data_IF_571813226979
#
_entry.id   IF_571813226979
#
_cell.length_a   1.000
_cell.length_b   1.000
_cell.length_c   1.000
_cell.angle_alpha   90.00
_cell.angle_beta   90.00
_cell.angle_gamma   90.00
#
_symmetry.space_group_name_H-M   'P 1'
#
loop_
_entity.id
_entity.type
_entity.pdbx_description
1 polymer ?
#
# COMPACT_ATOMS: atom_id res chain seq x y z
N UNK A 1 11.70 1.59 -16.26
CA UNK A 1 13.03 2.04 -15.50
C UNK A 1 12.28 3.18 -14.46
N UNK A 2 11.35 4.22 -15.08
CA UNK A 2 10.90 5.03 -14.31
C UNK A 2 10.34 5.01 -12.33
N UNK A 3 9.80 3.56 -12.13
CA UNK A 3 9.21 2.92 -10.84
C UNK A 3 10.34 2.40 -10.18
N UNK A 4 11.39 1.72 -10.47
CA UNK A 4 12.56 1.67 -10.08
C UNK A 4 13.43 2.28 -8.84
N UNK A 5 13.43 3.37 -9.13
CA UNK A 5 14.01 4.20 -7.94
C UNK A 5 12.88 4.42 -6.74
N UNK A 6 12.03 4.49 -7.59
CA UNK A 6 10.78 4.45 -6.13
C UNK A 6 10.23 3.09 -5.40
N UNK A 7 10.24 2.34 -6.19
CA UNK A 7 10.42 0.96 -5.49
C UNK A 7 11.38 0.73 -4.83
N UNK A 8 12.81 0.80 -5.03
CA UNK A 8 13.92 0.87 -3.93
C UNK A 8 13.67 1.71 -2.83
N UNK A 9 13.58 2.98 -3.09
CA UNK A 9 13.47 3.96 -1.87
C UNK A 9 12.19 3.45 -1.00
N UNK A 10 11.03 3.11 -1.55
CA UNK A 10 9.93 2.21 -0.78
C UNK A 10 10.57 0.80 0.27
N UNK A 11 10.90 0.67 -0.48
CA UNK A 11 11.90 -1.10 0.11
C UNK A 11 12.79 -0.54 1.36
N UNK A 12 13.57 0.00 1.13
CA UNK A 12 14.30 0.78 2.29
C UNK A 12 13.69 1.28 3.09
N UNK A 13 12.90 2.62 2.92
CA UNK A 13 11.99 2.80 3.78
C UNK A 13 10.89 1.77 4.40
N UNK A 14 10.38 0.90 4.13
CA UNK A 14 9.42 0.06 4.82
C UNK A 14 10.24 -0.87 5.45
N UNK A 15 11.59 -1.52 4.79
CA UNK A 15 12.47 -2.18 6.03
C UNK A 15 12.95 -1.72 6.87
N UNK A 16 13.65 -0.53 7.20
CA UNK A 16 14.23 -0.17 7.87
C UNK A 16 13.38 0.59 9.56
N UNK A 17 11.46 0.87 8.77
CA UNK A 17 10.79 1.14 9.79
C UNK A 17 10.22 -0.24 11.23
N UNK A 18 10.33 0.08 11.65
CA UNK A 18 9.77 -0.70 12.83
C UNK A 18 8.60 -0.74 12.99
N UNK A 19 8.19 -1.52 11.74
CA UNK A 19 6.53 -2.04 11.78
C UNK A 19 6.79 -2.91 12.50
N UNK A 20 5.18 -3.77 12.98
CA UNK A 20 4.30 -4.88 13.56
C UNK A 20 5.06 -5.92 12.47
N UNK A 21 4.84 -6.00 11.09
CA UNK A 21 5.33 -7.32 10.19
C UNK A 21 6.97 -7.25 10.58
N UNK A 22 7.66 -6.05 10.34
CA UNK A 22 9.36 -6.49 10.51
C UNK A 22 9.68 -6.53 12.02
N UNK A 23 9.26 -6.35 13.37
CA UNK A 23 9.30 -6.52 14.10
C UNK A 23 9.09 -8.09 14.72
N UNK A 24 7.99 -8.43 14.20
CA UNK A 24 7.55 -9.61 14.08
C UNK A 24 8.79 -11.27 13.44
N UNK A 25 9.22 -10.47 12.09
CA UNK A 25 10.03 -11.51 11.54
C UNK A 25 11.26 -11.23 11.93
N UNK A 26 12.12 -10.53 12.50
CA UNK A 26 13.11 -10.38 13.24
C UNK A 26 12.85 -10.95 14.99
N UNK A 27 12.10 -11.03 15.40
CA UNK A 27 11.82 -11.00 16.85
C UNK A 27 11.39 -12.80 16.82
N UNK A 28 10.99 -13.01 15.18
CA UNK A 28 11.04 -14.88 15.31
C UNK A 28 12.44 -15.24 14.53
N UNK A 29 13.24 -14.17 14.25
CA UNK A 29 14.39 -14.95 13.44
C UNK A 29 15.49 -14.99 14.36
N UNK A 30 15.03 -13.86 15.44
CA UNK A 30 15.83 -14.14 16.82
C UNK A 30 15.28 -15.04 17.66
N UNK A 31 14.28 -16.29 17.80
CA UNK A 31 14.02 -16.39 18.86
C UNK A 31 13.83 -17.84 18.35
N UNK A 32 13.52 -18.14 17.21
CA UNK A 32 13.00 -19.66 16.54
C UNK A 32 14.05 -19.90 14.98
N UNK A 33 15.39 -18.85 14.88
CA UNK A 33 16.07 -18.79 13.68
C UNK A 33 15.71 -18.24 12.50
N UNK A 34 16.81 -18.06 11.63
CA UNK A 34 15.94 -17.60 10.13
C UNK A 34 15.42 -18.55 9.58
N UNK A 35 15.80 -19.79 9.36
CA UNK A 35 14.74 -21.21 8.93
C UNK A 35 13.66 -21.47 9.07
N UNK A 36 13.30 -20.82 10.23
CA UNK A 36 12.08 -21.40 10.80
C UNK A 36 11.35 -20.07 11.06
N UNK A 37 11.70 -18.87 10.28
CA UNK A 37 11.33 -17.95 9.76
C UNK A 37 10.76 -17.48 8.82
N UNK A 38 10.99 -18.29 7.40
CA UNK A 38 11.14 -18.12 6.13
C UNK A 38 9.54 -18.22 5.88
N UNK A 39 9.06 -19.27 6.38
CA UNK A 39 7.28 -19.58 6.03
C UNK A 39 6.38 -18.20 6.80
N UNK A 40 7.15 -17.49 7.78
CA UNK A 40 6.09 -16.04 8.35
C UNK A 40 6.56 -14.90 7.26
N UNK A 41 7.97 -14.93 6.67
CA UNK A 41 8.37 -13.66 5.92
C UNK A 41 7.31 -14.21 4.29
N UNK A 42 7.45 -15.04 3.79
CA UNK A 42 6.59 -15.44 3.08
C UNK A 42 5.16 -14.86 2.86
N UNK A 43 4.69 -15.52 3.73
CA UNK A 43 3.25 -15.29 4.33
C UNK A 43 3.04 -13.83 4.35
N UNK A 44 4.13 -12.82 5.15
CA UNK A 44 3.77 -11.47 5.04
C UNK A 44 3.95 -10.98 3.47
N UNK A 45 5.14 -11.48 2.29
CA UNK A 45 5.36 -11.06 1.05
C UNK A 45 3.76 -11.76 0.58
N UNK A 46 3.35 -12.70 0.28
CA UNK A 46 1.82 -12.85 -0.09
C UNK A 46 0.98 -12.53 0.07
N UNK A 47 0.32 -11.82 1.10
CA UNK A 47 -0.32 -10.95 2.00
C UNK A 47 0.29 -9.63 1.63
N UNK A 48 1.20 -8.88 1.34
CA UNK A 48 1.08 -7.48 0.94
C UNK A 48 1.24 -7.56 -0.61
N UNK A 49 1.13 -8.49 -1.39
CA UNK A 49 0.52 -8.45 -2.89
C UNK A 49 -0.46 -8.36 -2.90
N UNK A 50 -1.40 -9.76 -1.94
CA UNK A 50 -2.75 -9.17 -2.19
C UNK A 50 -3.08 -8.23 -1.44
N UNK A 51 -2.92 -7.39 -0.61
CA UNK A 51 -3.30 -6.32 0.54
C UNK A 51 -3.25 -5.26 -0.94
N UNK A 52 -1.89 -5.36 -1.54
CA UNK A 52 -2.29 -4.02 -2.06
C UNK A 52 -2.46 -4.06 -3.62
N UNK A 53 -3.31 -5.41 -4.00
CA UNK A 53 -4.17 -5.97 -5.25
C UNK A 53 -5.32 -5.48 -4.73
N UNK A 54 -5.90 -5.66 -3.95
CA UNK A 54 -7.35 -5.10 -3.53
C UNK A 54 -7.38 -3.66 -3.22
N UNK A 55 -6.53 -3.31 -2.87
CA UNK A 55 -6.46 -1.52 -2.64
C UNK A 55 -6.29 -1.44 -3.64
N UNK A 56 -5.76 -1.58 -4.92
CA UNK A 56 -5.37 -1.03 -6.13
C UNK A 56 -6.85 -1.26 -6.46
N UNK A 57 -7.26 -1.94 -6.30
CA UNK A 57 -8.90 -2.11 -7.38
C UNK A 57 -10.42 -1.64 -6.72
N UNK A 58 -9.61 -1.28 -5.45
CA UNK A 58 -10.63 -0.28 -4.36
C UNK A 58 -10.30 0.93 -4.99
N UNK A 59 -9.56 1.46 -5.38
CA UNK A 59 -9.25 2.87 -5.60
C UNK A 59 -9.79 2.95 -6.87
N UNK A 60 -9.40 1.70 -7.74
CA UNK A 60 -10.10 2.33 -8.72
C UNK A 60 -11.71 1.67 -9.18
N UNK A 61 -12.71 1.26 -8.47
CA UNK A 61 -13.75 1.56 -8.21
C UNK A 61 -14.08 2.82 -7.37
N UNK A 62 -13.47 3.19 -6.63
CA UNK A 62 -13.84 4.40 -6.18
C UNK A 62 -13.61 5.98 -7.15
N UNK A 63 -12.71 5.44 -7.82
CA UNK A 63 -12.11 6.38 -8.66
C UNK A 63 -13.53 6.47 -10.05
N UNK A 64 -13.67 5.28 -10.39
CA UNK A 64 -15.67 5.26 -11.55
C UNK A 64 -16.76 5.42 -10.60
N UNK A 65 -16.87 5.69 -8.96
CA UNK A 65 -18.13 5.93 -8.47
C UNK A 65 -18.01 7.55 -8.33
N UNK A 66 -16.70 8.38 -8.02
CA UNK A 66 -16.55 9.49 -8.15
C UNK A 66 -16.75 10.53 -8.73
N UNK A 67 -16.17 9.92 -10.21
CA UNK A 67 -16.19 10.31 -11.84
C UNK A 67 -17.76 11.02 -11.48
N UNK A 68 -19.02 9.87 -11.90
CA UNK A 68 -20.31 10.75 -12.43
C UNK A 68 -20.50 11.68 -11.35
N UNK A 69 -20.14 11.17 -10.28
CA UNK A 69 -20.54 12.19 -9.07
C UNK A 69 -19.76 14.00 -9.02
N UNK A 70 -18.45 13.75 -10.36
CA UNK A 70 -17.99 14.75 -10.22
C UNK A 70 -18.42 15.18 -11.19
N UNK A 71 -18.70 14.94 -12.34
CA UNK A 71 -19.68 15.23 -13.83
C UNK A 71 -20.79 15.81 -13.62
N UNK A 72 -22.04 15.41 -12.43
CA UNK A 72 -23.41 16.08 -12.15
C UNK A 72 -22.76 17.34 -11.18
N UNK A 73 -22.01 17.63 -11.17
CA UNK A 73 -21.50 18.55 -10.07
C UNK A 73 -21.63 19.88 -10.88
N UNK A 74 -23.20 20.51 -10.36
CA UNK A 74 -23.43 21.77 -11.18
C UNK A 74 -22.47 22.57 -11.76
N UNK A 75 -22.16 23.55 -12.64
CA UNK A 75 -21.11 24.23 -12.85
C UNK A 75 -21.21 25.65 -11.92
N UNK A 76 -22.44 26.08 -11.14
CA UNK A 76 -22.81 27.30 -11.18
C UNK A 76 -22.33 27.03 -9.35
N UNK A 77 -21.89 26.29 -8.88
CA UNK A 77 -21.56 26.29 -7.52
C UNK A 77 -19.73 25.94 -7.67
N UNK A 78 -19.32 25.55 -8.97
CA UNK A 78 -17.77 26.21 -9.28
C UNK A 78 -17.74 27.71 -9.24
N UNK A 79 -18.28 28.88 -9.25
CA UNK A 79 -18.02 30.06 -9.21
C UNK A 79 -17.82 30.42 -7.89
N UNK A 80 -18.67 29.73 -6.44
CA UNK A 80 -18.45 29.79 -5.34
C UNK A 80 -17.18 29.17 -4.56
N UNK A 81 -16.62 28.59 -5.67
CA UNK A 81 -15.40 28.03 -4.97
C UNK A 81 -14.31 28.77 -5.36
N UNK A 82 -14.24 29.46 -6.40
CA UNK A 82 -13.06 30.19 -6.64
C UNK A 82 -12.90 32.13 -6.53
N UNK A 83 -13.94 32.39 -5.60
CA UNK A 83 -14.81 33.56 -4.98
C UNK A 83 -13.99 33.60 -3.49
#
# INVERSE_FOLDING_TARGET
MEYFIAVVLFAISSSVTPGPNNIMVMTSGVNFGVRKSVPLLVGICIGFVIMLALVGVGFALLALSVLPVAAEFPSEWLGYLAA
#
